data_IF_626579758079
#
_entry.id   IF_626579758079
#
_cell.length_a   1.000
_cell.length_b   1.000
_cell.length_c   1.000
_cell.angle_alpha   90.00
_cell.angle_beta   90.00
_cell.angle_gamma   90.00
#
_symmetry.space_group_name_H-M   'P 1'
#
loop_
_entity.id
_entity.type
_entity.pdbx_description
1 polymer ?
#
# COMPACT_ATOMS: atom_id res chain seq x y z
N UNK A 1 -69.58 64.45 9.38
CA UNK A 1 -68.37 64.99 8.95
C UNK A 1 -67.17 64.06 10.14
N UNK A 2 -66.35 63.48 9.21
CA UNK A 2 -65.25 62.94 9.88
C UNK A 2 -63.90 63.97 9.39
N UNK A 3 -62.60 64.05 10.57
CA UNK A 3 -61.58 63.00 10.27
C UNK A 3 -61.22 62.57 11.88
N UNK A 4 -60.84 61.18 11.98
CA UNK A 4 -59.47 60.42 11.47
C UNK A 4 -58.40 60.94 12.43
N UNK A 5 -58.18 59.60 13.50
CA UNK A 5 -56.72 59.54 14.05
C UNK A 5 -55.27 60.22 14.28
N UNK A 6 -54.98 59.17 15.61
CA UNK A 6 -53.63 59.12 15.47
C UNK A 6 -53.22 58.11 16.89
N UNK A 7 -53.75 56.59 17.08
CA UNK A 7 -52.67 56.12 18.30
C UNK A 7 -51.63 55.42 18.12
N UNK A 8 -51.15 56.29 18.87
CA UNK A 8 -49.54 56.40 19.79
C UNK A 8 -49.05 54.68 20.43
N UNK A 9 -48.49 53.93 19.11
CA UNK A 9 -47.51 52.86 19.65
C UNK A 9 -46.37 52.83 20.74
N UNK A 10 -46.18 52.98 21.81
CA UNK A 10 -44.85 53.04 22.91
C UNK A 10 -44.23 51.41 23.04
N UNK A 11 -43.10 51.35 22.47
CA UNK A 11 -42.37 50.39 21.68
C UNK A 11 -41.59 49.73 23.17
N UNK A 12 -41.93 47.78 22.92
CA UNK A 12 -41.19 47.30 24.19
C UNK A 12 -39.27 47.58 23.48
N UNK A 13 -39.00 47.02 24.44
CA UNK A 13 -37.11 47.68 24.48
C UNK A 13 -36.93 45.42 24.05
N UNK A 14 -35.90 45.60 22.99
CA UNK A 14 -35.36 43.66 23.01
C UNK A 14 -34.25 43.49 24.17
N UNK A 15 -34.33 42.71 24.91
CA UNK A 15 -33.46 41.60 25.84
C UNK A 15 -32.66 40.91 25.06
N UNK A 16 -31.26 41.15 25.28
CA UNK A 16 -30.39 40.43 24.22
C UNK A 16 -30.25 38.92 24.78
N UNK A 17 -29.92 37.69 23.68
CA UNK A 17 -30.13 36.90 23.84
C UNK A 17 -28.80 36.17 24.44
N UNK A 18 -28.79 34.94 25.75
CA UNK A 18 -27.62 34.69 26.01
C UNK A 18 -26.75 34.22 25.01
N UNK A 19 -25.54 34.59 25.18
CA UNK A 19 -24.29 33.52 24.97
C UNK A 19 -23.94 32.35 24.98
N UNK A 20 -24.95 31.21 24.61
CA UNK A 20 -24.35 29.93 24.62
C UNK A 20 -23.12 30.14 24.13
N UNK A 21 -21.70 29.57 24.52
CA UNK A 21 -20.85 28.91 24.48
C UNK A 21 -21.18 27.46 23.89
N UNK A 22 -22.07 27.20 22.55
CA UNK A 22 -21.67 26.00 22.31
C UNK A 22 -20.25 25.07 21.75
N UNK A 23 -19.32 25.28 22.73
CA UNK A 23 -18.18 24.49 22.56
C UNK A 23 -18.25 23.12 21.73
N UNK A 24 -18.43 22.87 20.11
CA UNK A 24 -17.16 22.13 19.60
C UNK A 24 -17.52 20.64 19.90
N UNK A 25 -17.91 19.88 19.97
CA UNK A 25 -17.42 18.46 20.48
C UNK A 25 -18.11 17.70 18.84
N UNK A 26 -16.99 18.15 18.20
CA UNK A 26 -16.99 17.45 16.87
C UNK A 26 -15.41 16.83 16.12
N UNK A 27 -14.81 16.14 16.76
CA UNK A 27 -13.07 15.58 16.76
C UNK A 27 -12.54 14.53 16.98
N UNK A 28 -13.95 14.07 17.02
CA UNK A 28 -13.29 12.38 16.92
C UNK A 28 -13.28 11.18 15.97
N UNK A 29 -12.58 11.72 14.79
CA UNK A 29 -12.78 10.58 13.72
C UNK A 29 -11.62 10.89 12.53
N UNK A 30 -10.66 10.85 13.50
CA UNK A 30 -9.40 10.51 12.75
C UNK A 30 -8.50 9.84 13.59
N UNK A 31 -8.83 8.40 13.38
CA UNK A 31 -7.56 7.73 13.16
C UNK A 31 -8.33 6.27 12.48
N UNK A 32 -8.15 6.48 11.56
CA UNK A 32 -8.21 5.23 10.75
C UNK A 32 -6.25 5.11 10.57
N UNK A 33 -5.93 4.23 11.98
CA UNK A 33 -4.72 3.27 12.04
C UNK A 33 -4.64 2.55 10.46
N UNK A 34 -4.12 3.37 9.37
CA UNK A 34 -3.46 2.52 8.33
C UNK A 34 -3.14 1.28 8.64
N UNK A 35 -3.44 0.19 8.90
CA UNK A 35 -3.44 -1.12 9.27
C UNK A 35 -3.68 -1.85 7.30
N UNK A 36 -2.91 -1.55 7.20
CA UNK A 36 -2.39 -2.76 5.40
C UNK A 36 -3.30 -3.47 5.95
N UNK A 37 -4.61 -3.62 5.27
CA UNK A 37 -5.41 -5.23 4.60
C UNK A 37 -4.82 -5.85 4.24
N UNK A 38 -3.82 -7.15 4.69
CA UNK A 38 -3.45 -8.23 4.15
C UNK A 38 -4.26 -8.68 2.55
N UNK A 39 -4.09 -8.94 1.79
CA UNK A 39 -4.63 -9.39 0.90
C UNK A 39 -5.36 -10.63 0.83
N UNK A 40 -6.46 -11.06 0.41
CA UNK A 40 -6.83 -12.42 0.88
C UNK A 40 -6.38 -13.31 -0.35
N UNK A 41 -5.16 -13.95 0.02
CA UNK A 41 -4.68 -14.68 -0.91
C UNK A 41 -5.46 -15.96 -1.28
N UNK A 42 -6.27 -16.34 -0.68
CA UNK A 42 -7.35 -17.54 -0.80
C UNK A 42 -8.13 -17.35 -1.75
N UNK A 43 -8.79 -16.35 -2.15
CA UNK A 43 -9.68 -16.22 -3.13
C UNK A 43 -8.88 -14.94 -4.06
N UNK A 44 -8.56 -15.39 -5.38
CA UNK A 44 -8.35 -13.87 -6.31
C UNK A 44 -8.82 -14.48 -6.97
N UNK A 45 -9.43 -13.37 -7.77
CA UNK A 45 -10.78 -13.31 -8.83
C UNK A 45 -9.58 -12.60 -10.34
N UNK A 46 -9.85 -13.51 -11.22
CA UNK A 46 -8.81 -13.34 -12.57
C UNK A 46 -9.67 -13.79 -13.49
N UNK A 47 -10.23 -13.06 -14.38
CA UNK A 47 -11.29 -13.37 -15.68
C UNK A 47 -11.87 -14.10 -15.49
N UNK A 48 -13.65 -14.04 -14.17
CA UNK A 48 -14.01 -15.20 -13.59
C UNK A 48 -13.16 -16.61 -13.42
N UNK A 49 -11.90 -16.31 -13.57
CA UNK A 49 -11.00 -17.48 -12.14
C UNK A 49 -10.42 -17.68 -10.95
N UNK A 50 -10.93 -18.36 -10.16
CA UNK A 50 -10.50 -17.86 -8.69
C UNK A 50 -9.32 -19.18 -8.58
N UNK A 51 -8.78 -18.20 -8.26
CA UNK A 51 -6.69 -18.67 -8.02
C UNK A 51 -6.72 -18.57 -6.05
N UNK A 52 -6.23 -19.66 -5.95
CA UNK A 52 -5.58 -19.88 -4.24
C UNK A 52 -4.00 -19.79 -4.28
N UNK A 53 -3.31 -18.49 -3.78
CA UNK A 53 -2.19 -18.18 -3.95
C UNK A 53 -1.90 -18.17 -1.91
N UNK A 54 -2.47 -18.68 -1.30
CA UNK A 54 -2.26 -19.02 -0.36
C UNK A 54 -0.64 -19.97 0.57
N UNK A 55 -0.52 -20.64 -0.71
CA UNK A 55 0.33 -21.57 -0.52
C UNK A 55 1.58 -21.00 -0.89
N UNK A 56 1.81 -19.43 -1.50
CA UNK A 56 2.57 -18.73 -1.51
C UNK A 56 2.97 -17.21 -0.58
N UNK A 57 1.97 -17.82 0.71
CA UNK A 57 2.19 -16.58 1.73
C UNK A 57 3.48 -16.39 2.18
N UNK A 58 3.96 -15.33 2.63
CA UNK A 58 5.06 -15.24 3.36
C UNK A 58 6.23 -14.41 2.52
N UNK A 59 7.48 -13.87 3.07
CA UNK A 59 8.85 -13.45 2.02
C UNK A 59 8.76 -14.52 1.51
N UNK A 60 9.10 -14.03 -0.04
CA UNK A 60 9.67 -15.05 -1.32
C UNK A 60 10.67 -14.24 -2.00
N UNK A 61 11.92 -14.83 -1.86
CA UNK A 61 13.11 -14.16 -2.60
C UNK A 61 13.64 -14.69 -3.86
N UNK A 62 14.13 -13.51 -4.52
CA UNK A 62 14.59 -13.65 -5.91
C UNK A 62 15.84 -12.72 -5.97
N UNK A 63 17.17 -13.85 -5.98
CA UNK A 63 18.55 -13.25 -6.48
C UNK A 63 18.56 -12.95 -7.37
N UNK A 64 19.52 -11.69 -8.33
CA UNK A 64 19.76 -11.54 -9.37
C UNK A 64 20.81 -11.39 -9.34
N UNK A 65 22.34 -11.72 -10.38
CA UNK A 65 23.76 -11.17 -10.28
C UNK A 65 24.39 -10.80 -11.72
N UNK A 66 24.65 -9.49 -11.04
CA UNK A 66 25.22 -8.53 -12.54
C UNK A 66 26.93 -8.67 -12.52
N UNK A 67 27.32 -9.17 -13.19
CA UNK A 67 28.38 -9.05 -13.59
C UNK A 67 29.03 -7.04 -14.25
N UNK A 68 30.38 -7.03 -13.15
CA UNK A 68 30.72 -5.55 -13.91
C UNK A 68 32.53 -5.93 -13.81
N UNK A 69 33.16 -4.94 -14.55
CA UNK A 69 34.62 -5.04 -14.61
C UNK A 69 35.34 -4.84 -13.32
N UNK A 70 34.52 -4.20 -11.96
CA UNK A 70 34.78 -4.41 -10.72
C UNK A 70 34.57 -5.39 -9.80
N UNK A 71 33.74 -6.61 -9.74
CA UNK A 71 33.15 -7.19 -9.24
C UNK A 71 31.54 -7.91 -9.94
N UNK A 72 31.25 -8.21 -8.35
CA UNK A 72 29.41 -8.49 -8.64
C UNK A 72 28.65 -8.20 -8.33
N UNK A 73 27.41 -7.31 -8.39
CA UNK A 73 26.39 -6.85 -8.17
C UNK A 73 25.38 -7.72 -7.46
N UNK A 74 24.91 -8.35 -6.76
CA UNK A 74 24.21 -9.25 -6.37
C UNK A 74 22.97 -8.02 -5.83
N UNK A 75 20.99 -8.73 -6.57
CA UNK A 75 20.42 -8.23 -5.96
C UNK A 75 19.63 -9.18 -5.74
N UNK A 76 19.01 -9.05 -4.05
CA UNK A 76 17.85 -9.54 -3.44
C UNK A 76 16.66 -9.26 -3.69
N UNK A 77 15.76 -9.60 -4.38
CA UNK A 77 14.31 -9.17 -4.29
C UNK A 77 13.62 -10.01 -3.26
N UNK A 78 12.70 -9.06 -2.08
CA UNK A 78 12.04 -9.46 -1.17
C UNK A 78 10.07 -9.21 -1.84
N UNK A 79 9.62 -10.08 -1.37
CA UNK A 79 8.00 -9.69 -2.47
C UNK A 79 7.07 -10.69 -1.00
N UNK A 80 6.38 -10.16 -0.49
CA UNK A 80 5.25 -10.86 -0.28
C UNK A 80 3.81 -11.13 -1.01
N UNK A 81 3.40 -12.00 -1.50
CA UNK A 81 2.12 -11.58 -2.45
C UNK A 81 1.12 -11.04 -1.66
N UNK A 82 0.61 -11.59 -0.09
CA UNK A 82 -0.43 -11.83 0.35
C UNK A 82 -0.79 -10.77 1.71
N UNK A 83 0.63 -10.26 1.66
CA UNK A 83 0.70 -8.64 2.55
C UNK A 83 1.89 -8.09 2.48
N UNK A 84 2.15 -7.11 3.84
CA UNK A 84 3.57 -6.15 3.60
C UNK A 84 4.20 -7.32 4.59
N UNK A 85 5.73 -6.79 3.92
CA UNK A 85 6.65 -7.27 4.51
C UNK A 85 6.67 -7.23 5.43
N UNK A 86 7.27 -7.69 6.82
CA UNK A 86 8.65 -7.15 8.23
C UNK A 86 9.62 -7.27 8.05
N UNK A 87 9.93 -5.54 8.42
CA UNK A 87 11.58 -6.00 9.01
C UNK A 87 12.42 -6.70 9.95
N UNK A 88 13.46 -6.75 9.38
CA UNK A 88 13.62 -8.34 10.54
C UNK A 88 14.28 -7.20 11.87
N UNK A 89 14.22 -8.19 13.09
CA UNK A 89 14.81 -6.95 14.10
C UNK A 89 16.20 -6.69 14.35
N UNK A 90 16.31 -5.26 14.12
CA UNK A 90 17.49 -4.45 14.32
C UNK A 90 18.06 -3.84 12.97
N UNK A 91 17.26 -4.25 12.09
CA UNK A 91 17.53 -4.26 10.46
C UNK A 91 17.81 -2.44 9.68
N UNK A 92 18.67 -1.67 10.10
CA UNK A 92 18.83 -0.19 9.73
C UNK A 92 18.90 0.04 8.34
N UNK A 93 19.72 -1.60 7.70
CA UNK A 93 20.05 -1.51 5.81
C UNK A 93 18.55 -2.57 5.90
N UNK A 94 17.99 -3.31 6.03
CA UNK A 94 17.04 -3.78 5.28
C UNK A 94 16.06 -3.25 4.84
N UNK A 95 15.21 -4.07 4.15
CA UNK A 95 13.86 -3.14 3.81
C UNK A 95 13.09 -2.59 4.55
N UNK A 96 12.41 -1.53 4.46
CA UNK A 96 11.64 -0.88 5.55
C UNK A 96 10.18 -1.90 5.83
N UNK A 97 9.58 -2.21 6.76
CA UNK A 97 8.33 -2.28 7.15
C UNK A 97 7.25 -1.95 6.82
N UNK A 98 6.37 -2.86 6.17
CA UNK A 98 5.02 -2.30 4.76
C UNK A 98 5.17 -2.37 3.69
N UNK A 99 6.74 -2.04 2.94
CA UNK A 99 6.45 -2.40 1.74
C UNK A 99 6.18 -4.15 1.69
N UNK A 100 5.90 -4.01 0.04
CA UNK A 100 5.51 -5.42 -0.57
C UNK A 100 6.49 -6.11 -1.26
N UNK A 101 7.16 -5.21 -1.86
CA UNK A 101 8.62 -5.58 -2.42
C UNK A 101 9.73 -4.38 -2.13
N UNK A 102 10.61 -5.27 -2.28
CA UNK A 102 12.19 -4.72 -1.76
C UNK A 102 13.22 -5.74 -2.44
N UNK A 103 13.77 -4.58 -2.62
CA UNK A 103 15.38 -4.92 -3.64
C UNK A 103 16.08 -4.75 -2.50
N UNK A 104 16.93 -5.99 -2.00
CA UNK A 104 18.99 -5.35 -1.37
C UNK A 104 19.50 -5.42 -2.52
N UNK A 105 20.26 -4.56 -2.36
CA UNK A 105 22.22 -4.64 -3.45
C UNK A 105 23.05 -4.74 -2.61
N UNK A 106 24.06 -5.86 -2.84
CA UNK A 106 25.19 -6.25 -2.19
C UNK A 106 26.19 -6.25 -3.42
N UNK A 107 26.97 -5.46 -2.69
CA UNK A 107 28.83 -5.37 -3.70
C UNK A 107 29.09 -7.22 -2.94
N UNK A 108 29.52 -8.06 -3.96
CA UNK A 108 30.59 -8.51 -3.80
C UNK A 108 31.98 -9.12 -4.10
N UNK A 109 32.69 -8.39 -3.41
CA UNK A 109 33.96 -8.13 -4.08
C UNK A 109 35.05 -9.67 -4.23
N UNK A 110 35.50 -10.17 -5.31
CA UNK A 110 35.85 -10.90 -6.20
C UNK A 110 36.75 -11.68 -5.10
N UNK A 111 38.07 -10.97 -4.62
CA UNK A 111 38.97 -11.34 -4.28
C UNK A 111 38.79 -11.51 -2.85
N UNK A 112 37.69 -11.38 -1.95
CA UNK A 112 37.65 -11.82 -0.62
C UNK A 112 36.47 -12.39 -0.01
N UNK A 113 35.67 -12.46 -1.55
CA UNK A 113 34.05 -13.18 -1.73
C UNK A 113 33.67 -12.43 -0.23
N UNK A 114 33.47 -11.23 -0.08
CA UNK A 114 32.71 -10.49 1.05
C UNK A 114 31.67 -10.04 0.65
N UNK A 115 30.45 -10.21 1.10
CA UNK A 115 29.27 -9.39 0.94
C UNK A 115 28.89 -8.45 1.47
N UNK A 116 28.84 -7.11 0.99
CA UNK A 116 28.96 -5.72 1.33
C UNK A 116 27.59 -5.17 1.17
N UNK A 117 26.31 -5.32 1.83
CA UNK A 117 25.22 -5.06 1.87
C UNK A 117 25.13 -2.98 0.88
N UNK A 118 24.90 -2.40 0.16
CA UNK A 118 25.16 -1.22 -0.22
C UNK A 118 23.63 -0.57 0.41
N UNK A 119 22.72 -1.01 -0.56
CA UNK A 119 21.59 -0.18 -0.38
C UNK A 119 20.18 -0.88 -0.61
N UNK A 120 18.97 -0.70 0.47
CA UNK A 120 17.59 -1.40 0.02
C UNK A 120 16.40 -0.28 -1.20
N UNK A 121 16.05 -0.58 -1.80
CA UNK A 121 14.93 -0.34 -2.48
C UNK A 121 13.60 -0.40 -2.81
N UNK A 122 12.71 0.33 -2.24
CA UNK A 122 11.54 -0.34 -2.31
C UNK A 122 10.98 0.21 -3.69
N UNK A 123 10.33 -0.82 -4.12
CA UNK A 123 9.68 -1.09 -5.54
C UNK A 123 7.99 -0.94 -5.62
N UNK A 124 7.35 -1.84 -4.24
CA UNK A 124 6.26 -1.61 -4.23
C UNK A 124 5.57 -1.83 -2.42
N UNK A 125 4.54 -0.78 -2.49
CA UNK A 125 3.95 -0.28 -1.01
C UNK A 125 5.09 0.79 -0.63
N UNK A 126 4.55 1.37 0.63
CA UNK A 126 5.21 2.30 1.23
C UNK A 126 5.14 2.39 2.86
N UNK A 127 6.49 3.12 3.03
CA UNK A 127 6.49 2.50 5.15
C UNK A 127 4.83 3.50 5.63
N UNK A 128 4.52 4.17 4.72
CA UNK A 128 2.94 4.21 5.17
C UNK A 128 1.95 3.27 5.17
N UNK A 129 2.58 1.81 4.51
CA UNK A 129 1.75 0.28 4.74
C UNK A 129 0.41 0.49 3.61
N UNK A 130 0.15 1.90 3.08
CA UNK A 130 -0.87 1.98 2.01
C UNK A 130 -0.88 0.32 1.21
N UNK A 131 -2.32 -0.07 0.88
CA UNK A 131 -2.87 -1.19 0.46
C UNK A 131 -2.36 -1.06 -1.33
N UNK A 132 -1.74 -1.80 -2.09
CA UNK A 132 -1.38 -1.87 -3.01
C UNK A 132 -2.66 -1.26 -4.10
N UNK A 133 -2.68 -1.52 -4.86
CA UNK A 133 -3.98 -0.91 -5.81
C UNK A 133 -3.99 -1.88 -6.66
N UNK A 134 -4.05 -3.42 -6.45
CA UNK A 134 -3.76 -4.51 -7.37
C UNK A 134 -5.09 -4.86 -8.12
N UNK A 135 -4.61 -5.07 -9.26
CA UNK A 135 -5.94 -5.53 -9.89
C UNK A 135 -5.32 -6.78 -10.53
N UNK A 136 -5.72 -7.86 -11.01
CA UNK A 136 -5.69 -9.47 -11.20
C UNK A 136 -6.55 -9.87 -12.49
N UNK A 137 -5.40 -9.95 -13.73
CA UNK A 137 -5.33 -10.21 -15.12
C UNK A 137 -4.70 -11.77 -15.26
N UNK A 138 -5.87 -12.35 -15.76
CA UNK A 138 -4.76 -13.70 -16.45
C UNK A 138 -4.27 -13.71 -17.38
N UNK A 139 -2.83 -13.90 -17.50
CA UNK A 139 -1.91 -14.23 -18.88
C UNK A 139 -3.37 -14.53 -20.07
N UNK A 140 -2.98 -14.14 -21.16
CA UNK A 140 -3.56 -15.71 -22.10
C UNK A 140 -2.94 -16.66 -22.16
N UNK A 141 -3.76 -17.44 -22.49
CA UNK A 141 -3.19 -19.11 -22.63
C UNK A 141 -1.88 -19.21 -24.03
N UNK A 142 -1.08 -19.16 -23.60
CA UNK A 142 -0.05 -19.75 -25.07
C UNK A 142 -0.94 -20.85 -25.87
N UNK A 143 -0.79 -20.64 -27.30
CA UNK A 143 -1.44 -21.12 -28.57
C UNK A 143 -0.43 -22.52 -28.41
N UNK A 144 0.01 -23.29 -27.40
CA UNK A 144 1.17 -24.18 -27.48
C UNK A 144 0.41 -25.20 -26.58
N UNK A 145 -0.20 -26.35 -27.66
CA UNK A 145 -0.71 -27.61 -26.89
C UNK A 145 -0.05 -27.87 -25.95
N UNK A 146 1.48 -27.88 -26.04
CA UNK A 146 2.43 -28.74 -25.02
C UNK A 146 2.14 -28.03 -23.31
N UNK A 147 1.12 -27.12 -23.29
CA UNK A 147 1.36 -26.85 -21.81
C UNK A 147 0.19 -26.27 -21.45
N UNK A 148 -0.94 -26.86 -21.91
CA UNK A 148 -2.51 -26.81 -21.22
C UNK A 148 -2.03 -27.19 -19.96
N UNK A 149 -1.33 -28.06 -19.88
CA UNK A 149 -0.58 -28.94 -18.45
C UNK A 149 -0.36 -27.51 -17.15
N UNK A 150 0.20 -26.91 -17.53
CA UNK A 150 0.92 -26.05 -16.42
C UNK A 150 1.19 -24.15 -16.00
N UNK A 151 0.27 -24.32 -16.84
CA UNK A 151 -0.34 -22.70 -17.55
C UNK A 151 -1.76 -21.72 -16.72
N UNK A 152 -1.27 -21.49 -15.40
CA UNK A 152 -2.05 -20.90 -14.05
C UNK A 152 -1.47 -20.24 -13.35
N UNK A 153 -0.36 -19.23 -14.01
CA UNK A 153 0.72 -18.30 -12.88
C UNK A 153 -0.23 -16.62 -13.03
N UNK A 154 -0.88 -16.78 -11.91
CA UNK A 154 -1.09 -14.88 -12.26
C UNK A 154 0.38 -14.13 -12.44
N UNK A 155 0.58 -13.40 -12.97
CA UNK A 155 1.44 -11.76 -13.11
C UNK A 155 0.67 -10.99 -12.56
N UNK A 156 1.26 -10.24 -11.05
CA UNK A 156 0.56 -8.91 -11.08
C UNK A 156 1.04 -7.96 -11.42
N UNK A 157 -0.05 -7.24 -12.31
CA UNK A 157 0.22 -5.54 -13.06
C UNK A 157 0.51 -4.66 -11.95
N UNK A 158 1.89 -3.95 -11.61
CA UNK A 158 1.69 -2.69 -10.98
C UNK A 158 0.88 -1.37 -12.07
N UNK A 159 0.30 -0.66 -11.44
CA UNK A 159 0.05 0.80 -12.18
C UNK A 159 0.35 1.87 -11.40
N UNK A 160 1.26 2.18 -12.18
CA UNK A 160 2.15 3.17 -11.43
C UNK A 160 1.28 4.39 -11.99
N UNK A 161 0.89 5.43 -10.54
CA UNK A 161 -0.38 6.78 -10.54
C UNK A 161 1.01 7.58 -10.24
N UNK A 162 0.59 8.75 -11.30
CA UNK A 162 1.56 10.04 -11.65
C UNK A 162 1.59 10.36 -10.63
#
# INVERSE_FOLDING_TARGET
MAPTAHEARRTARPRPPPRTTATSLLLSLMMASGASAAMDCSHIQADNHEFDLSALKGPHNVVTSVLHAEGFTNVTYTLDLCGPLKAPEGGKKACPDGTWVCGMWHHIDPDSKADVPLEHRVIAGDAEGRALGETFTRLSPSASEKDKVKEGRPFCCWAASS
#
